data_IF_830710442794
#
_entry.id   IF_830710442794
#
_cell.length_a   1.000
_cell.length_b   1.000
_cell.length_c   1.000
_cell.angle_alpha   90.00
_cell.angle_beta   90.00
_cell.angle_gamma   90.00
#
_symmetry.space_group_name_H-M   'P 1'
#
loop_
_entity.id
_entity.type
_entity.pdbx_description
1 polymer ?
#
# COMPACT_ATOMS: atom_id res chain seq x y z
N UNK A 1 -12.17 -36.36 35.98
CA UNK A 1 -11.94 -36.01 34.24
C UNK A 1 -11.83 -33.87 33.90
N UNK A 2 -11.98 -33.51 34.96
CA UNK A 2 -12.01 -31.64 34.73
C UNK A 2 -10.68 -31.05 34.45
N UNK A 3 -9.47 -32.43 35.61
CA UNK A 3 -8.33 -31.36 34.99
C UNK A 3 -7.21 -32.17 33.94
N UNK A 4 -7.88 -33.15 33.21
CA UNK A 4 -7.23 -33.59 31.86
C UNK A 4 -7.82 -32.70 30.71
N UNK A 5 -9.32 -32.16 30.94
CA UNK A 5 -9.99 -31.44 29.71
C UNK A 5 -8.81 -29.71 29.56
N UNK A 6 -9.09 -29.53 31.09
CA UNK A 6 -8.10 -27.85 31.04
C UNK A 6 -6.60 -28.28 30.50
N UNK A 7 -5.84 -29.44 30.82
CA UNK A 7 -4.66 -29.69 30.30
C UNK A 7 -4.74 -29.62 28.60
N UNK A 8 -5.14 -30.45 27.90
CA UNK A 8 -5.81 -30.28 26.26
C UNK A 8 -5.98 -29.04 25.95
N UNK A 9 -7.06 -28.20 26.92
CA UNK A 9 -7.28 -26.97 26.13
C UNK A 9 -6.44 -26.06 26.54
N UNK A 10 -5.23 -25.91 27.66
CA UNK A 10 -4.14 -25.28 27.75
C UNK A 10 -3.20 -26.17 26.56
N UNK A 11 -2.78 -26.96 26.36
CA UNK A 11 -2.24 -27.53 25.27
C UNK A 11 -2.78 -26.66 23.63
N UNK A 12 -3.94 -26.90 23.41
CA UNK A 12 -4.45 -26.36 22.48
C UNK A 12 -4.35 -25.12 21.97
N UNK A 13 -4.82 -23.61 23.10
CA UNK A 13 -5.12 -22.65 22.95
C UNK A 13 -3.28 -22.14 22.63
N UNK A 14 -2.20 -23.23 23.73
CA UNK A 14 -0.53 -22.87 23.28
C UNK A 14 -0.33 -23.14 21.93
N UNK A 15 -0.78 -23.97 21.38
CA UNK A 15 -0.62 -24.35 19.99
C UNK A 15 -1.24 -23.21 18.51
N UNK A 16 -2.39 -22.76 19.14
CA UNK A 16 -2.73 -21.65 18.13
C UNK A 16 -2.34 -20.16 18.67
N UNK A 17 -1.73 -20.08 19.24
CA UNK A 17 -1.43 -18.92 19.87
C UNK A 17 0.54 -19.17 19.16
N UNK A 18 1.24 -20.07 19.10
CA UNK A 18 2.32 -20.35 18.47
C UNK A 18 1.99 -20.58 16.77
N UNK A 19 0.89 -21.12 15.89
CA UNK A 19 0.50 -20.80 14.54
C UNK A 19 0.55 -19.77 14.28
N UNK A 20 0.24 -18.71 15.04
CA UNK A 20 -0.24 -17.07 14.74
C UNK A 20 0.68 -16.37 14.71
N UNK A 21 1.77 -16.66 15.38
CA UNK A 21 2.81 -16.34 15.54
C UNK A 21 3.79 -16.55 14.35
N UNK A 22 3.85 -17.37 14.13
CA UNK A 22 4.49 -17.95 12.98
C UNK A 22 3.84 -16.92 11.27
N UNK A 23 2.34 -17.59 11.17
CA UNK A 23 1.55 -16.86 10.30
C UNK A 23 1.79 -15.34 10.36
N UNK A 24 2.23 -14.67 11.38
CA UNK A 24 2.38 -13.57 11.28
C UNK A 24 3.37 -12.86 11.01
N UNK A 25 4.96 -13.93 11.59
CA UNK A 25 6.24 -13.44 11.14
C UNK A 25 6.00 -13.84 9.57
N UNK A 26 5.52 -14.93 8.92
CA UNK A 26 5.70 -15.08 7.71
C UNK A 26 5.22 -13.76 6.78
N UNK A 27 4.24 -13.03 6.94
CA UNK A 27 3.71 -12.28 6.33
C UNK A 27 4.73 -10.61 6.31
N UNK A 28 4.72 -10.88 7.92
CA UNK A 28 5.84 -9.43 7.56
C UNK A 28 6.86 -9.72 7.13
N UNK A 29 7.89 -10.67 6.93
CA UNK A 29 8.68 -11.21 6.11
C UNK A 29 8.65 -10.79 4.55
N UNK A 30 6.89 -11.33 4.22
CA UNK A 30 6.52 -11.41 3.11
C UNK A 30 6.72 -9.43 2.36
N UNK A 31 5.82 -9.11 3.53
CA UNK A 31 5.95 -7.58 3.67
C UNK A 31 7.14 -6.51 3.32
N UNK A 32 8.51 -7.05 4.14
CA UNK A 32 9.52 -6.44 4.13
C UNK A 32 10.36 -6.65 2.77
N UNK A 33 10.27 -7.96 2.30
CA UNK A 33 10.51 -8.51 1.32
C UNK A 33 9.91 -7.59 -0.41
N UNK A 34 8.62 -7.07 -0.45
CA UNK A 34 7.70 -6.73 -1.42
C UNK A 34 8.31 -5.27 -1.43
N UNK A 35 8.08 -4.70 0.09
CA UNK A 35 8.19 -3.11 0.38
C UNK A 35 10.05 -3.00 -0.22
N UNK A 36 10.95 -3.93 -0.28
CA UNK A 36 12.41 -3.77 -0.83
C UNK A 36 12.21 -3.64 -2.59
N UNK A 37 11.32 -4.52 -3.35
CA UNK A 37 11.34 -4.70 -4.66
C UNK A 37 10.28 -3.32 -5.00
N UNK A 38 9.59 -3.36 -4.49
CA UNK A 38 8.71 -2.14 -4.74
C UNK A 38 9.48 -0.63 -4.47
N UNK A 39 10.38 -0.19 -4.13
CA UNK A 39 11.31 0.47 -3.64
C UNK A 39 12.59 0.30 -5.10
N UNK A 40 12.79 -0.28 -5.36
CA UNK A 40 14.04 -1.47 -6.51
C UNK A 40 13.34 -1.12 -7.88
N UNK A 41 11.98 -1.04 -7.68
CA UNK A 41 11.61 -1.20 -9.36
C UNK A 41 10.04 -0.28 -9.26
N UNK A 42 9.41 0.88 -8.63
CA UNK A 42 9.24 2.02 -9.01
C UNK A 42 9.33 2.65 -9.79
N UNK A 43 10.49 2.59 -10.60
CA UNK A 43 10.80 3.57 -11.90
C UNK A 43 10.32 2.57 -12.84
N UNK A 44 10.63 1.45 -13.04
CA UNK A 44 9.97 0.37 -13.96
C UNK A 44 8.43 0.58 -14.24
N UNK A 45 8.02 0.80 -12.96
CA UNK A 45 6.63 0.55 -13.09
C UNK A 45 5.93 2.17 -13.78
N UNK A 46 6.58 2.81 -13.14
CA UNK A 46 6.02 3.86 -13.55
C UNK A 46 6.37 4.55 -14.88
N UNK A 47 7.48 3.66 -15.20
CA UNK A 47 7.53 3.45 -16.79
C UNK A 47 6.70 2.96 -17.85
N UNK A 48 6.23 1.59 -17.30
CA UNK A 48 5.47 0.46 -17.69
C UNK A 48 4.29 1.38 -17.69
N UNK A 49 3.50 2.10 -16.38
CA UNK A 49 2.44 2.97 -16.78
C UNK A 49 2.13 3.96 -17.51
N UNK A 50 3.57 4.48 -17.29
CA UNK A 50 3.16 5.77 -18.95
C UNK A 50 3.07 5.00 -20.73
N UNK A 51 3.25 4.19 -20.73
CA UNK A 51 3.10 3.16 -22.11
C UNK A 51 1.42 3.01 -21.78
N UNK A 52 0.83 3.15 -21.07
CA UNK A 52 -0.89 2.49 -20.77
C UNK A 52 -1.63 4.18 -21.13
N UNK A 53 -1.31 4.80 -21.61
CA UNK A 53 -1.62 6.41 -22.26
C UNK A 53 -3.13 6.50 -21.73
N UNK A 54 -3.05 6.85 -20.07
CA UNK A 54 -4.57 6.94 -19.21
C UNK A 54 -4.68 8.65 -19.76
N UNK A 55 -5.61 8.64 -19.98
CA UNK A 55 -6.60 10.15 -19.53
C UNK A 55 -6.00 11.10 -18.83
N UNK A 56 -5.83 12.25 -19.05
CA UNK A 56 -5.55 13.26 -18.38
C UNK A 56 -6.46 13.66 -17.30
N UNK A 57 -5.79 14.00 -16.09
CA UNK A 57 -6.95 13.96 -14.33
C UNK A 57 -7.80 12.70 -14.71
N UNK A 58 -7.49 11.52 -14.49
CA UNK A 58 -7.73 10.31 -14.40
C UNK A 58 -6.90 8.94 -13.25
N UNK A 59 -7.56 8.61 -12.72
CA UNK A 59 -6.96 7.28 -11.93
C UNK A 59 -7.51 6.11 -12.38
N UNK A 60 -6.78 4.99 -11.97
CA UNK A 60 -7.10 3.77 -12.80
C UNK A 60 -6.53 2.81 -12.17
N UNK A 61 -7.00 1.47 -11.98
CA UNK A 61 -6.08 0.08 -10.91
C UNK A 61 -5.82 -0.33 -12.17
N UNK A 62 -4.39 -0.64 -12.36
CA UNK A 62 -3.93 -1.57 -13.71
C UNK A 62 -3.36 -2.62 -13.00
N UNK A 63 -3.28 -3.62 -14.01
CA UNK A 63 -2.80 -5.01 -13.65
C UNK A 63 -1.46 -4.67 -13.79
N UNK A 64 -0.52 -5.23 -12.93
CA UNK A 64 1.38 -5.01 -13.50
C UNK A 64 1.53 -6.59 -13.80
N UNK A 65 2.96 -6.31 -15.16
CA UNK A 65 3.04 -7.19 -15.59
C UNK A 65 3.13 -8.71 -14.69
N UNK A 66 3.49 -9.65 -15.50
CA UNK A 66 3.81 -11.20 -14.53
C UNK A 66 5.25 -10.94 -13.78
N UNK A 67 6.25 -10.22 -14.39
CA UNK A 67 7.45 -9.88 -13.05
C UNK A 67 7.18 -8.84 -12.54
N UNK A 68 6.23 -8.35 -12.53
CA UNK A 68 6.23 -7.44 -11.16
C UNK A 68 4.65 -7.62 -10.22
N UNK A 69 4.25 -8.33 -10.85
CA UNK A 69 2.58 -8.63 -10.16
C UNK A 69 3.00 -8.77 -8.77
N UNK A 70 3.91 -10.02 -8.09
CA UNK A 70 4.20 -10.17 -6.85
C UNK A 70 4.99 -9.01 -6.26
N UNK A 71 5.18 -7.98 -6.55
CA UNK A 71 5.30 -6.55 -5.46
C UNK A 71 3.92 -6.48 -5.03
N UNK A 72 3.34 -6.35 -5.22
CA UNK A 72 1.78 -5.43 -5.12
C UNK A 72 1.27 -6.91 -4.09
N UNK A 73 -0.23 -6.57 -3.26
CA UNK A 73 -0.71 -7.65 -2.84
C UNK A 73 -1.94 -8.25 -3.80
N UNK A 74 -2.29 -7.67 -4.91
CA UNK A 74 -3.02 -8.16 -5.57
C UNK A 74 -2.99 -7.83 -7.38
N UNK A 75 -1.48 -8.17 -7.15
CA UNK A 75 -1.19 -7.97 -8.89
C UNK A 75 -1.50 -6.10 -8.94
N UNK A 76 -2.05 -5.58 -8.70
CA UNK A 76 -2.27 -4.56 -9.31
C UNK A 76 -1.25 -2.92 -8.71
N UNK A 77 -1.64 -1.84 -9.57
CA UNK A 77 -1.35 -0.55 -9.15
C UNK A 77 -2.20 0.28 -9.15
N UNK A 78 -2.34 1.35 -8.27
CA UNK A 78 -3.31 2.36 -8.28
C UNK A 78 -2.37 3.45 -9.30
N UNK A 79 -3.38 4.37 -10.13
CA UNK A 79 -2.16 5.36 -10.96
C UNK A 79 -3.12 6.07 -10.77
N UNK A 80 -2.52 7.06 -11.08
CA UNK A 80 -2.82 8.85 -11.20
C UNK A 80 -2.09 9.76 -12.69
N UNK A 81 -3.30 10.08 -13.33
CA UNK A 81 -2.67 10.51 -14.64
C UNK A 81 -2.94 12.12 -13.98
N UNK A 82 -2.28 12.94 -13.84
CA UNK A 82 -2.70 14.24 -13.05
C UNK A 82 -3.21 15.22 -14.01
N UNK A 83 -3.53 16.28 -13.47
CA UNK A 83 -3.86 17.32 -14.84
C UNK A 83 -2.62 18.46 -14.98
N UNK A 84 -1.77 18.09 -14.72
CA UNK A 84 -0.11 18.55 -15.08
C UNK A 84 0.41 17.40 -16.18
N UNK A 85 -0.22 16.67 -16.58
CA UNK A 85 0.58 16.09 -16.71
C UNK A 85 2.02 15.13 -16.24
N UNK A 86 1.30 14.65 -15.41
CA UNK A 86 2.12 13.95 -14.55
C UNK A 86 1.59 12.29 -13.74
N UNK A 87 2.46 11.47 -13.89
CA UNK A 87 2.24 9.92 -13.12
C UNK A 87 2.62 10.05 -12.05
N UNK A 88 1.79 9.65 -11.33
CA UNK A 88 1.86 8.99 -9.64
C UNK A 88 1.15 7.72 -9.60
N UNK A 89 2.08 6.89 -8.69
CA UNK A 89 1.34 5.35 -8.85
C UNK A 89 1.40 5.33 -7.04
N UNK A 90 0.30 4.29 -6.83
CA UNK A 90 0.35 3.70 -5.43
C UNK A 90 0.58 2.17 -5.38
N UNK A 91 1.38 1.58 -5.03
CA UNK A 91 1.51 0.36 -4.47
C UNK A 91 1.17 -0.40 -3.52
N UNK A 92 0.21 -1.31 -3.67
CA UNK A 92 -0.60 -1.91 -2.10
C UNK A 92 0.46 -2.80 -1.60
N UNK A 93 1.13 -2.67 -0.54
CA UNK A 93 1.82 -4.02 -0.31
C UNK A 93 1.07 -4.92 0.82
N UNK A 94 0.33 -4.89 1.86
CA UNK A 94 -0.45 -5.02 2.82
C UNK A 94 -1.50 -4.55 3.27
N UNK A 95 -2.80 -5.47 3.60
CA UNK A 95 -3.52 -5.84 4.10
C UNK A 95 -3.19 -5.62 5.93
N UNK A 96 -3.74 -5.00 6.30
CA UNK A 96 -3.34 -4.78 8.04
C UNK A 96 -5.06 -5.45 7.96
N UNK A 97 -5.56 -6.27 8.55
CA UNK A 97 -6.62 -6.99 9.23
C UNK A 97 -6.63 -6.52 10.68
N UNK A 98 -6.54 -5.41 11.27
CA UNK A 98 -6.71 -5.23 13.00
C UNK A 98 -8.09 -4.46 13.10
N UNK A 99 -8.42 -3.76 14.12
CA UNK A 99 -10.07 -2.91 14.51
C UNK A 99 -9.85 -2.56 13.42
N UNK A 100 -8.58 -1.60 12.95
CA UNK A 100 -9.16 -0.41 11.94
C UNK A 100 -7.94 -1.33 10.51
N UNK A 101 -9.09 -1.47 9.31
CA UNK A 101 -8.13 -1.76 8.04
C UNK A 101 -7.37 -0.53 8.07
N UNK A 102 -6.24 -1.08 8.00
CA UNK A 102 -4.91 -0.01 7.44
C UNK A 102 -4.14 -0.91 6.64
N UNK A 103 -3.58 -0.20 5.74
CA UNK A 103 -3.22 -0.65 4.29
C UNK A 103 -2.16 0.49 4.14
N UNK A 104 -1.09 -0.80 3.87
CA UNK A 104 0.84 0.17 3.51
C UNK A 104 0.92 -0.04 1.94
N UNK A 105 1.81 0.57 1.76
CA UNK A 105 2.23 0.48 0.11
C UNK A 105 3.73 1.81 0.02
N UNK A 106 3.97 1.58 -1.35
CA UNK A 106 4.83 3.09 -1.57
C UNK A 106 3.72 4.04 -2.58
N UNK A 107 4.07 5.28 -2.12
CA UNK A 107 3.81 5.84 -3.17
C UNK A 107 5.05 6.86 -4.03
N UNK A 108 4.57 6.35 -5.10
CA UNK A 108 5.56 7.16 -6.47
C UNK A 108 4.97 8.24 -7.46
N UNK A 109 6.25 8.97 -7.98
CA UNK A 109 5.42 10.13 -8.69
C UNK A 109 6.71 10.09 -9.82
N UNK A 110 6.52 10.27 -11.20
CA UNK A 110 7.54 11.05 -11.77
C UNK A 110 8.23 12.20 -11.78
N UNK A 111 7.72 13.19 -10.65
CA UNK A 111 8.44 14.69 -9.98
C UNK A 111 7.95 14.64 -8.78
N UNK A 112 9.16 15.78 -8.34
CA UNK A 112 9.37 15.97 -6.93
C UNK A 112 7.93 16.77 -6.56
N UNK A 113 7.41 15.62 -5.27
CA UNK A 113 5.86 16.12 -4.79
C UNK A 113 6.52 17.79 -3.90
N UNK A 114 5.88 18.78 -4.35
CA UNK A 114 5.52 19.73 -3.97
C UNK A 114 4.92 20.21 -2.42
N UNK A 115 5.21 20.91 -1.39
CA UNK A 115 4.67 21.18 -0.61
C UNK A 115 2.88 21.32 -0.31
N UNK A 116 2.30 22.34 -1.62
CA UNK A 116 1.02 21.79 -1.50
C UNK A 116 0.07 20.54 -1.87
N UNK A 117 1.08 19.78 -2.28
CA UNK A 117 0.53 18.04 -2.00
C UNK A 117 0.75 17.70 -0.37
N UNK A 118 1.21 18.36 0.60
CA UNK A 118 2.06 17.61 2.03
C UNK A 118 1.01 18.97 2.94
N UNK A 119 -0.19 17.63 3.33
CA UNK A 119 -0.68 18.62 4.68
C UNK A 119 0.50 18.34 6.12
N UNK A 120 0.80 18.92 6.78
CA UNK A 120 1.57 18.83 8.07
C UNK A 120 0.56 18.43 9.16
N UNK A 121 0.38 17.26 9.83
CA UNK A 121 -0.50 16.93 10.78
C UNK A 121 0.11 16.43 12.12
N UNK A 122 -0.03 16.87 13.37
CA UNK A 122 0.41 16.38 14.51
C UNK A 122 0.86 15.28 14.70
N UNK A 123 1.49 14.79 14.99
CA UNK A 123 2.17 13.13 15.40
C UNK A 123 2.25 12.34 14.17
N UNK A 124 1.92 12.91 12.94
CA UNK A 124 1.89 12.33 11.49
C UNK A 124 3.18 13.54 10.98
N UNK A 125 4.04 12.67 9.90
CA UNK A 125 4.68 13.26 9.32
C UNK A 125 4.47 14.21 8.67
N UNK A 126 3.12 14.17 7.37
CA UNK A 126 2.76 14.46 6.14
C UNK A 126 1.46 13.71 5.68
N UNK A 127 0.74 14.28 5.26
CA UNK A 127 -0.69 13.71 4.99
C UNK A 127 -0.61 14.13 3.58
N UNK A 128 -0.19 13.41 2.36
CA UNK A 128 -0.55 13.43 0.81
C UNK A 128 -1.84 13.50 0.17
N UNK A 129 -2.24 14.22 -0.54
CA UNK A 129 -3.95 14.86 -1.14
C UNK A 129 -3.40 14.91 -2.64
N UNK A 130 -3.60 14.01 -3.47
CA UNK A 130 -3.51 14.73 -4.87
C UNK A 130 -5.03 14.64 -5.46
N UNK A 131 -5.66 15.84 -6.19
CA UNK A 131 -7.08 15.68 -6.72
C UNK A 131 -6.76 14.96 -7.78
N UNK A 132 -7.92 14.00 -8.63
CA UNK A 132 -8.15 13.45 -10.02
C UNK A 132 -9.58 13.52 -10.00
N UNK A 133 -9.93 13.15 -11.60
CA UNK A 133 -11.04 12.23 -11.39
C UNK A 133 -11.22 10.70 -11.47
N UNK A 134 -11.50 9.99 -10.22
CA UNK A 134 -11.26 9.09 -9.95
C UNK A 134 -12.54 8.27 -10.77
N UNK A 135 -12.56 7.21 -11.09
CA UNK A 135 -13.25 6.24 -12.25
C UNK A 135 -13.85 5.71 -10.80
N UNK A 136 -15.99 5.60 -10.79
CA UNK A 136 -16.73 4.97 -9.80
C UNK A 136 -16.84 3.73 -10.48
N UNK A 137 -17.36 2.37 -10.27
CA UNK A 137 -17.39 2.61 -8.82
C UNK A 137 -16.53 2.31 -7.73
N UNK A 138 -15.74 3.35 -7.08
CA UNK A 138 -14.99 2.48 -5.92
C UNK A 138 -15.36 1.67 -5.26
N UNK A 139 -14.90 0.77 -5.45
CA UNK A 139 -14.65 -0.97 -4.90
C UNK A 139 -13.07 -0.47 -3.63
N UNK A 140 -12.69 0.14 -3.59
CA UNK A 140 -11.58 0.51 -2.97
C UNK A 140 -10.95 2.20 -3.09
N UNK A 141 -11.58 2.79 -2.62
CA UNK A 141 -11.07 4.40 -2.60
C UNK A 141 -9.43 4.53 -2.30
N UNK A 142 -8.79 4.29 -3.02
CA UNK A 142 -7.40 3.91 -2.84
C UNK A 142 -7.27 5.37 -3.57
N UNK A 143 -7.50 6.67 -3.68
CA UNK A 143 -7.90 7.58 -4.71
C UNK A 143 -7.04 8.78 -4.60
N UNK A 144 -5.48 8.44 -4.02
CA UNK A 144 -4.59 9.04 -3.93
C UNK A 144 -4.78 10.39 -2.62
N UNK A 145 -5.87 10.11 -1.87
CA UNK A 145 -6.31 11.30 -0.95
C UNK A 145 -5.96 10.37 0.08
N UNK A 146 -5.96 11.05 1.31
CA UNK A 146 -5.50 10.86 3.09
C UNK A 146 -4.43 9.59 3.16
N UNK A 147 -3.22 9.25 2.20
CA UNK A 147 -2.07 8.85 2.35
C UNK A 147 -1.12 9.30 3.53
N UNK A 148 -1.35 8.95 4.27
CA UNK A 148 -0.35 9.36 5.61
C UNK A 148 1.30 8.92 5.34
N UNK A 149 2.52 9.46 5.54
CA UNK A 149 3.43 9.57 5.53
C UNK A 149 4.61 8.51 6.18
N UNK A 150 4.59 7.23 6.10
CA UNK A 150 5.78 6.07 7.25
C UNK A 150 6.80 6.74 7.37
N UNK A 151 7.17 7.38 5.66
CA UNK A 151 8.62 7.46 5.99
C UNK A 151 8.81 8.48 4.37
N UNK A 152 9.54 9.20 4.38
CA UNK A 152 10.15 9.80 2.81
C UNK A 152 11.35 8.92 2.27
N UNK A 153 11.05 8.55 1.18
CA UNK A 153 12.62 8.06 0.98
C UNK A 153 13.70 9.61 -0.16
N UNK A 154 12.66 10.06 -0.66
CA UNK A 154 13.10 11.11 -1.92
C UNK A 154 12.07 12.30 -1.74
N UNK A 155 11.83 13.34 -2.70
CA UNK A 155 11.30 13.98 -2.64
C UNK A 155 9.74 13.10 -3.41
N UNK A 156 10.16 12.27 -4.36
CA UNK A 156 9.33 11.45 -5.36
C UNK A 156 8.74 9.93 -4.69
N UNK A 157 9.62 9.33 -3.58
CA UNK A 157 9.41 8.26 -3.17
C UNK A 157 9.17 8.05 -1.74
N UNK A 158 7.70 7.56 -1.62
CA UNK A 158 7.51 7.86 0.56
C UNK A 158 6.86 6.03 0.65
N UNK A 159 7.07 5.53 1.68
CA UNK A 159 6.58 4.80 1.93
C UNK A 159 5.07 5.20 2.70
N UNK A 160 3.90 4.59 2.42
CA UNK A 160 2.63 5.74 2.98
C UNK A 160 1.59 4.29 3.63
N UNK A 161 0.79 4.28 4.42
CA UNK A 161 -0.06 3.78 4.86
C UNK A 161 -1.71 5.15 4.60
N UNK A 162 -3.05 4.36 4.79
CA UNK A 162 -4.47 5.20 4.86
C UNK A 162 -5.13 4.00 5.70
N UNK A 163 -5.85 4.37 6.51
CA UNK A 163 -6.77 3.41 7.26
C UNK A 163 -7.98 3.31 5.81
N UNK A 164 -8.89 2.58 6.23
CA UNK A 164 -10.13 2.11 4.99
C UNK A 164 -10.92 1.91 5.95
N UNK A 165 -12.19 2.93 6.24
CA UNK A 165 -12.94 3.20 6.82
C UNK A 165 -14.48 2.20 6.26
#
# INVERSE_FOLDING_TARGET
>A
MYKLQRIFSGFILLSVQVVSGIINSILDIKYFYQKRLALAKYQEILNWVKTQNLPLDTSEALKLPDHLANISHDGLVQVLHTSEDKYCVVIMIKYAITTTQQVKGIFACDFPLTPRYLTKIPDICHRINMLGEYQKPYKVAWAFTNLEVDKQYNDCLFAVHCHLN
#
